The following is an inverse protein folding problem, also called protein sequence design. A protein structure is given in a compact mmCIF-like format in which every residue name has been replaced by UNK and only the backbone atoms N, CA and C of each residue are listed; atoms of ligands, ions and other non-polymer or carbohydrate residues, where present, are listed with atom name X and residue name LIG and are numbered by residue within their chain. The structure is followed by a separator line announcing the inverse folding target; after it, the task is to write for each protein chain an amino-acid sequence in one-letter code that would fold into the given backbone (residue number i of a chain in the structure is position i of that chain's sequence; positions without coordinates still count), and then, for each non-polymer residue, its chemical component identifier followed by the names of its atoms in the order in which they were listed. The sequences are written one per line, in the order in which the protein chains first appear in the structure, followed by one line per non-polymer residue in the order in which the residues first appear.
data_IF_327677655906
#
_entry.id   IF_327677655906
#
_cell.length_a   1.000
_cell.length_b   1.000
_cell.length_c   1.000
_cell.angle_alpha   90.00
_cell.angle_beta   90.00
_cell.angle_gamma   90.00
#
_symmetry.space_group_name_H-M   'P 1'
#
loop_
_entity.id
_entity.type
_entity.pdbx_description
1 polymer ?
#
# COMPACT_ATOMS: atom_id res chain seq x y z
N UNK A 1 -2.15 11.40 8.72
CA UNK A 1 -3.57 11.41 8.22
C UNK A 1 -3.71 10.96 6.07
N UNK A 2 -2.31 10.78 5.81
CA UNK A 2 -2.15 10.77 4.17
C UNK A 2 -2.94 9.41 3.89
N UNK A 3 -2.43 8.14 4.69
CA UNK A 3 -2.86 7.04 4.14
C UNK A 3 -4.27 6.96 3.85
N UNK A 4 -5.23 6.90 5.10
CA UNK A 4 -6.56 7.07 5.20
C UNK A 4 -7.30 7.83 3.78
N UNK A 5 -6.65 8.97 3.96
CA UNK A 5 -7.23 9.68 2.79
C UNK A 5 -7.19 8.85 1.51
N UNK A 6 -5.39 8.59 1.17
CA UNK A 6 -5.67 7.58 0.35
C UNK A 6 -6.38 6.70 -0.26
N UNK A 7 -6.72 5.76 0.55
CA UNK A 7 -7.46 4.90 0.77
C UNK A 7 -9.02 5.00 0.40
N UNK A 8 -9.55 5.59 1.19
CA UNK A 8 -10.70 6.21 1.39
C UNK A 8 -10.98 6.66 0.00
N UNK A 9 -9.98 7.80 -0.68
CA UNK A 9 -10.39 8.38 -1.99
C UNK A 9 -10.57 7.47 -3.41
N UNK A 10 -9.93 6.18 -3.19
CA UNK A 10 -9.67 4.95 -3.97
C UNK A 10 -10.50 3.60 -3.81
N UNK A 11 -11.31 3.73 -2.62
CA UNK A 11 -12.13 2.64 -2.30
C UNK A 11 -13.76 3.18 -2.76
N UNK A 12 -14.41 2.59 -3.21
CA UNK A 12 -16.07 2.41 -3.01
C UNK A 12 -16.68 2.84 -1.89
N UNK A 13 -17.36 4.21 -2.46
CA UNK A 13 -18.42 5.04 -1.18
C UNK A 13 -19.45 5.09 -1.71
N UNK A 14 -20.70 4.68 -0.69
CA UNK A 14 -21.53 5.03 -0.75
C UNK A 14 -22.61 6.03 -1.37
N UNK A 15 -21.83 7.05 -0.59
CA UNK A 15 -22.45 8.15 -1.16
C UNK A 15 -21.95 8.40 -3.02
N UNK A 16 -21.37 7.80 -3.53
CA UNK A 16 -21.32 7.43 -5.06
C UNK A 16 -21.68 6.33 -5.48
N UNK A 17 -23.13 5.82 -4.70
CA UNK A 17 -23.58 4.37 -5.46
C UNK A 17 -22.42 3.58 -5.66
N UNK A 18 -21.61 3.45 -5.03
CA UNK A 18 -20.14 2.45 -5.04
C UNK A 18 -19.27 3.14 -6.37
N UNK A 19 -19.30 3.53 -6.74
CA UNK A 19 -18.51 4.43 -7.62
C UNK A 19 -17.11 4.89 -6.45
N UNK A 20 -15.61 5.12 -6.98
CA UNK A 20 -14.82 5.71 -5.91
C UNK A 20 -14.76 7.09 -6.29
N UNK A 21 -14.20 8.04 -5.06
CA UNK A 21 -14.29 8.98 -5.04
C UNK A 21 -13.00 9.64 -6.33
N UNK A 22 -11.93 8.84 -6.38
CA UNK A 22 -11.06 9.28 -7.39
C UNK A 22 -11.54 8.91 -9.07
N UNK A 23 -11.98 8.35 -9.33
CA UNK A 23 -12.59 8.14 -10.54
C UNK A 23 -13.55 8.90 -10.87
N UNK A 24 -14.46 9.21 -10.25
CA UNK A 24 -14.92 10.54 -10.23
C UNK A 24 -14.71 11.68 -10.50
N UNK A 25 -13.80 11.68 -9.69
CA UNK A 25 -12.74 13.33 -10.02
C UNK A 25 -11.94 13.43 -10.96
N UNK A 26 -11.38 12.48 -11.38
CA UNK A 26 -10.28 12.79 -12.59
C UNK A 26 -10.29 11.88 -13.57
N UNK A 27 -11.92 11.18 -13.61
CA UNK A 27 -11.69 10.40 -14.77
C UNK A 27 -11.08 9.08 -15.13
N UNK A 28 -10.43 8.41 -14.15
CA UNK A 28 -9.27 7.65 -14.39
C UNK A 28 -10.04 6.45 -13.32
N UNK A 29 -9.43 5.16 -14.04
CA UNK A 29 -10.01 4.03 -13.83
C UNK A 29 -8.62 3.56 -12.58
N UNK A 30 -9.62 3.26 -11.21
CA UNK A 30 -8.38 3.01 -10.23
C UNK A 30 -8.17 1.22 -10.44
N UNK A 31 -6.72 1.05 -10.50
CA UNK A 31 -6.36 -0.52 -10.10
C UNK A 31 -6.67 -1.30 -8.55
N UNK A 32 -7.39 -1.82 -8.59
CA UNK A 32 -7.48 -2.58 -7.16
C UNK A 32 -6.18 -3.03 -6.37
N UNK A 33 -5.37 -3.81 -7.74
CA UNK A 33 -4.41 -4.07 -7.19
C UNK A 33 -3.13 -3.46 -6.66
N UNK A 34 -3.73 -2.24 -6.90
CA UNK A 34 -2.55 -0.98 -6.30
C UNK A 34 -2.81 -0.94 -4.59
N UNK A 35 -3.70 -1.79 -3.81
CA UNK A 35 -4.16 -2.52 -2.65
C UNK A 35 -3.76 -3.72 -2.36
N UNK A 36 -2.81 -4.26 -1.50
CA UNK A 36 -2.42 -5.66 -1.00
C UNK A 36 -3.19 -5.87 0.01
N UNK A 37 -3.76 -6.99 -0.04
CA UNK A 37 -4.37 -7.60 0.81
C UNK A 37 -3.43 -7.71 1.83
N UNK A 38 -4.01 -7.58 3.53
CA UNK A 38 -3.74 -7.70 4.60
C UNK A 38 -3.67 -8.98 4.75
N UNK A 39 -2.06 -9.54 5.34
CA UNK A 39 -1.61 -10.64 5.86
C UNK A 39 -1.08 -11.09 4.93
N UNK A 40 -0.47 -10.36 3.74
CA UNK A 40 -0.16 -10.36 2.44
C UNK A 40 1.52 -10.94 2.71
N UNK A 41 2.52 -11.87 1.69
CA UNK A 41 4.08 -11.48 1.93
C UNK A 41 4.46 -10.17 1.95
N UNK A 42 5.16 -9.71 2.82
CA UNK A 42 6.15 -8.75 2.21
C UNK A 42 7.63 -8.62 2.44
N UNK A 43 8.61 -8.08 2.40
CA UNK A 43 9.91 -7.74 2.60
C UNK A 43 10.07 -6.36 2.92
N UNK A 44 10.53 -6.11 4.39
CA UNK A 44 10.64 -5.10 4.88
C UNK A 44 12.76 -5.19 3.81
N UNK A 45 13.12 -4.16 4.27
CA UNK A 45 14.13 -3.28 3.54
C UNK A 45 15.35 -3.42 4.92
N UNK A 46 16.29 -3.92 4.98
CA UNK A 46 17.38 -4.33 5.83
C UNK A 46 18.70 -3.01 4.97
N UNK A 47 18.77 -1.65 5.87
CA UNK A 47 19.82 -0.91 5.66
C UNK A 47 20.86 -1.15 5.26
N UNK A 48 21.65 -0.68 4.65
CA UNK A 48 23.31 -1.43 4.45
C UNK A 48 23.82 -1.42 6.00
N UNK A 49 24.03 -0.65 6.81
CA UNK A 49 24.71 -0.23 8.13
C UNK A 49 24.51 -1.57 9.03
N UNK A 50 23.08 -1.52 8.71
CA UNK A 50 22.36 -3.20 9.45
C UNK A 50 22.98 -4.69 8.47
N UNK A 51 22.91 -4.80 7.35
CA UNK A 51 23.61 -5.88 6.90
C UNK A 51 25.46 -6.12 7.36
N UNK A 52 25.23 -7.88 7.95
CA UNK A 52 27.00 -7.82 8.48
C UNK A 52 27.63 -8.28 6.95
N UNK A 53 27.52 -7.29 6.27
CA UNK A 53 28.59 -7.83 4.94
C UNK A 53 27.83 -8.06 3.60
N UNK A 54 28.13 -8.33 2.47
CA UNK A 54 27.64 -7.82 1.09
C UNK A 54 26.90 -8.75 0.71
N UNK A 55 27.13 -9.98 1.19
CA UNK A 55 26.60 -11.13 1.16
C UNK A 55 25.08 -11.92 1.23
N UNK A 56 24.68 -10.65 2.62
CA UNK A 56 23.96 -11.10 3.34
C UNK A 56 22.23 -10.40 2.67
N UNK A 57 21.19 -11.14 3.21
CA UNK A 57 20.07 -10.65 2.71
C UNK A 57 19.83 -9.24 2.49
N UNK A 58 19.22 -8.61 1.49
CA UNK A 58 18.96 -7.21 1.55
C UNK A 58 17.16 -6.87 2.56
N UNK A 59 16.44 -8.10 2.34
CA UNK A 59 15.13 -8.00 2.59
C UNK A 59 14.68 -9.00 4.05
N UNK A 60 14.40 -8.61 5.14
CA UNK A 60 13.17 -9.31 5.74
C UNK A 60 12.49 -10.25 5.43
N UNK A 61 11.50 -11.08 5.14
CA UNK A 61 10.29 -11.56 5.13
C UNK A 61 9.55 -11.27 6.58
N UNK A 62 8.40 -10.60 5.92
CA UNK A 62 7.13 -10.14 6.93
C UNK A 62 5.80 -10.35 6.38
N UNK A 63 4.66 -10.07 6.99
CA UNK A 63 3.88 -9.80 6.81
C UNK A 63 2.89 -8.44 6.85
N UNK A 64 1.97 -8.13 5.57
CA UNK A 64 1.46 -6.98 5.21
C UNK A 64 0.21 -6.48 6.78
N UNK A 65 0.58 -5.28 7.56
CA UNK A 65 -0.60 -5.17 8.44
C UNK A 65 -0.81 -3.85 7.83
N UNK A 66 -0.01 -2.97 6.70
CA UNK A 66 -0.98 -1.98 6.25
C UNK A 66 -0.24 -0.75 5.55
N UNK A 67 -0.26 -0.06 5.34
CA UNK A 67 0.38 0.90 4.56
C UNK A 67 1.49 2.02 5.47
N UNK A 68 2.11 2.23 5.61
CA UNK A 68 2.79 3.10 6.35
C UNK A 68 2.34 4.28 5.97
N UNK A 69 2.67 6.20 6.93
CA UNK A 69 2.61 7.39 6.04
C UNK A 69 3.86 7.28 5.25
N UNK A 70 3.66 7.97 4.12
CA UNK A 70 4.40 8.30 2.97
C UNK A 70 5.56 9.35 4.33
#
# INVERSE_FOLDING_TARGET
MATAAYVTARSPTSGLRGENPYQTLFHRRVDPTVFRPFGCPAYAHVPKEQRGGKFRSHGRKCIMIGYTYG
#
